data_IF_260534890296
#
_entry.id   IF_260534890296
#
_cell.length_a   1.000
_cell.length_b   1.000
_cell.length_c   1.000
_cell.angle_alpha   90.00
_cell.angle_beta   90.00
_cell.angle_gamma   90.00
#
_symmetry.space_group_name_H-M   'P 1'
#
loop_
_entity.id
_entity.type
_entity.pdbx_description
1 polymer ?
#
# COMPACT_ATOMS: atom_id res chain seq x y z
N UNK A 1 32.83 3.79 -31.42
CA UNK A 1 31.09 4.77 -31.87
C UNK A 1 30.26 3.47 -32.63
N UNK A 2 30.64 2.68 -33.91
CA UNK A 2 29.87 1.96 -34.35
C UNK A 2 29.31 0.19 -33.53
N UNK A 3 30.04 -0.11 -32.63
CA UNK A 3 29.38 -1.16 -31.65
C UNK A 3 28.49 -0.28 -30.33
N UNK A 4 28.65 0.45 -30.28
CA UNK A 4 27.82 1.70 -29.00
C UNK A 4 26.46 2.20 -29.30
N UNK A 5 26.57 2.58 -30.96
CA UNK A 5 25.35 2.92 -31.31
C UNK A 5 24.76 1.89 -32.23
N UNK A 6 25.11 0.79 -31.99
CA UNK A 6 24.02 -0.63 -32.61
C UNK A 6 23.18 -1.21 -31.27
N UNK A 7 23.90 -0.97 -30.02
CA UNK A 7 24.02 -1.56 -28.66
C UNK A 7 22.65 -0.47 -28.09
N UNK A 8 22.49 0.82 -28.38
CA UNK A 8 21.14 1.79 -28.52
C UNK A 8 20.57 1.21 -28.79
N UNK A 9 20.19 0.78 -30.12
CA UNK A 9 19.36 1.10 -30.71
C UNK A 9 18.51 -0.25 -30.46
N UNK A 10 19.06 -1.59 -30.23
CA UNK A 10 18.14 -2.37 -30.18
C UNK A 10 17.48 -2.48 -28.58
N UNK A 11 18.19 -2.17 -27.82
CA UNK A 11 17.32 -1.64 -26.22
C UNK A 11 16.52 -0.37 -26.51
N UNK A 12 16.50 0.65 -27.38
CA UNK A 12 15.65 1.70 -27.45
C UNK A 12 14.04 0.88 -28.46
N UNK A 13 14.41 -0.17 -29.70
CA UNK A 13 13.63 -0.65 -29.55
C UNK A 13 12.78 -2.05 -29.12
N UNK A 14 13.16 -2.51 -27.69
CA UNK A 14 12.65 -3.32 -26.74
C UNK A 14 12.44 -2.53 -26.11
N UNK A 15 12.95 -1.46 -26.03
CA UNK A 15 11.91 -0.46 -24.74
C UNK A 15 10.35 0.29 -25.21
N UNK A 16 10.52 0.39 -26.59
CA UNK A 16 9.37 0.77 -27.25
C UNK A 16 7.85 -0.58 -27.67
N UNK A 17 8.76 -1.46 -27.51
CA UNK A 17 8.12 -2.80 -27.84
C UNK A 17 7.30 -3.12 -26.67
N UNK A 18 8.38 -3.13 -25.16
CA UNK A 18 7.56 -3.14 -23.75
C UNK A 18 6.53 -2.25 -23.83
N UNK A 19 7.13 -0.84 -23.81
CA UNK A 19 5.89 0.28 -23.71
C UNK A 19 4.31 0.03 -24.48
N UNK A 20 4.15 -0.39 -25.56
CA UNK A 20 3.41 -1.30 -26.78
C UNK A 20 2.44 -2.21 -26.00
N UNK A 21 3.75 -3.28 -25.17
CA UNK A 21 2.77 -4.25 -24.61
C UNK A 21 1.72 -3.45 -22.96
N UNK A 22 2.99 -2.73 -22.75
CA UNK A 22 2.32 -2.23 -21.08
C UNK A 22 0.92 -1.05 -21.79
N UNK A 23 1.03 -0.53 -22.79
CA UNK A 23 0.03 0.47 -23.00
C UNK A 23 -1.14 -0.65 -23.65
N UNK A 24 -0.75 -1.84 -23.83
CA UNK A 24 -2.20 -3.10 -24.47
C UNK A 24 -2.55 -2.75 -25.58
N UNK A 25 -1.67 -1.87 -26.61
CA UNK A 25 -1.41 -2.23 -28.09
C UNK A 25 -1.20 -3.82 -28.26
N UNK A 26 -0.59 -4.11 -27.90
CA UNK A 26 -0.22 -5.77 -27.99
C UNK A 26 -0.96 -6.51 -26.93
N UNK A 27 -2.08 -7.43 -26.95
CA UNK A 27 -2.60 -7.84 -25.79
C UNK A 27 -1.97 -9.59 -25.89
N UNK A 28 -2.08 -9.93 -24.63
CA UNK A 28 -1.36 -11.84 -24.69
C UNK A 28 -1.94 -12.44 -25.53
N UNK A 29 -1.07 -13.14 -26.47
CA UNK A 29 -1.81 -14.27 -27.63
C UNK A 29 -1.68 -13.51 -28.79
N UNK A 30 -1.55 -11.81 -28.88
CA UNK A 30 -1.44 -11.28 -30.19
C UNK A 30 0.13 -11.51 -31.26
N UNK A 31 -0.32 -11.35 -31.70
CA UNK A 31 1.05 -11.46 -33.26
C UNK A 31 1.65 -9.68 -33.11
N UNK A 32 3.17 -9.63 -32.52
CA UNK A 32 3.77 -8.68 -33.16
C UNK A 32 4.08 -8.46 -34.59
N UNK A 33 4.41 -7.65 -34.92
CA UNK A 33 5.06 -7.25 -36.59
C UNK A 33 5.86 -8.26 -36.67
N UNK A 34 6.33 -8.47 -38.08
CA UNK A 34 7.58 -9.52 -38.44
C UNK A 34 8.65 -9.11 -38.35
N UNK A 35 10.39 -9.66 -37.65
CA UNK A 35 11.44 -8.73 -37.83
C UNK A 35 11.46 -7.71 -39.10
N UNK A 36 11.21 -8.32 -40.29
CA UNK A 36 11.04 -7.30 -41.90
C UNK A 36 10.30 -6.08 -41.52
N UNK A 37 8.68 -6.71 -40.95
CA UNK A 37 8.18 -4.84 -41.01
C UNK A 37 8.47 -4.31 -39.27
N UNK A 38 8.86 -4.86 -38.51
CA UNK A 38 9.53 -3.84 -37.36
C UNK A 38 10.91 -2.79 -38.17
N UNK A 39 12.10 -3.96 -38.71
CA UNK A 39 13.15 -3.12 -39.38
C UNK A 39 12.39 -2.26 -40.18
N UNK A 40 11.31 -1.95 -41.27
CA UNK A 40 10.67 -0.92 -41.82
C UNK A 40 10.00 -0.26 -41.54
N UNK A 41 9.67 -0.64 -40.49
CA UNK A 41 9.20 0.86 -39.38
C UNK A 41 9.95 1.67 -38.34
N UNK A 42 11.05 0.95 -37.76
CA UNK A 42 11.82 1.79 -37.58
C UNK A 42 13.34 2.00 -37.74
N UNK A 43 13.28 1.72 -39.16
CA UNK A 43 14.45 1.70 -39.92
C UNK A 43 15.67 1.48 -39.01
N UNK A 44 15.58 0.24 -39.17
CA UNK A 44 16.59 -0.72 -38.57
C UNK A 44 17.07 -1.53 -39.45
N UNK A 45 18.21 -2.49 -38.88
CA UNK A 45 18.87 -3.78 -39.31
C UNK A 45 18.16 -4.80 -39.06
N UNK A 46 17.74 -5.83 -39.47
CA UNK A 46 16.84 -7.11 -39.54
C UNK A 46 18.56 -7.53 -37.99
N UNK A 47 19.09 -7.27 -37.94
CA UNK A 47 19.87 -8.10 -37.09
C UNK A 47 19.60 -7.11 -35.41
N UNK A 48 19.43 -5.73 -35.86
CA UNK A 48 19.23 -4.72 -34.33
C UNK A 48 17.66 -5.63 -34.25
N UNK A 49 17.04 -5.34 -34.69
CA UNK A 49 15.47 -6.13 -34.40
C UNK A 49 15.66 -7.28 -33.91
N UNK A 50 16.13 -8.09 -34.49
CA UNK A 50 16.09 -9.82 -33.85
C UNK A 50 16.56 -9.69 -32.68
N UNK A 51 17.78 -8.80 -32.10
CA UNK A 51 18.47 -8.92 -31.04
C UNK A 51 17.66 -7.94 -30.35
N UNK A 52 16.49 -7.18 -30.14
CA UNK A 52 15.62 -6.66 -29.22
C UNK A 52 14.60 -7.82 -29.33
N UNK A 53 14.46 -8.13 -30.16
CA UNK A 53 13.02 -9.85 -29.54
C UNK A 53 14.03 -11.08 -28.93
N UNK A 54 15.49 -11.06 -29.14
CA UNK A 54 15.56 -11.89 -28.49
C UNK A 54 15.95 -11.60 -26.79
N UNK A 55 15.99 -10.75 -26.62
CA UNK A 55 15.61 -9.60 -25.53
C UNK A 55 14.36 -9.92 -24.58
N UNK A 56 13.41 -9.74 -25.55
CA UNK A 56 11.73 -9.62 -25.04
C UNK A 56 11.57 -11.65 -25.05
N UNK A 57 12.19 -12.24 -25.53
CA UNK A 57 12.18 -13.42 -25.60
C UNK A 57 12.61 -14.06 -23.96
N UNK A 58 13.83 -14.11 -23.86
CA UNK A 58 14.78 -13.83 -22.63
C UNK A 58 14.12 -12.93 -21.38
N UNK A 59 13.07 -11.83 -21.19
CA UNK A 59 12.44 -11.56 -20.66
C UNK A 59 10.74 -12.20 -20.09
N UNK A 60 10.66 -13.35 -21.10
CA UNK A 60 9.36 -13.90 -21.22
C UNK A 60 8.17 -13.30 -21.70
N UNK A 61 8.42 -12.09 -22.39
CA UNK A 61 7.15 -10.93 -23.14
C UNK A 61 6.63 -11.46 -24.07
N UNK A 62 7.47 -12.90 -24.85
CA UNK A 62 7.12 -12.91 -26.26
C UNK A 62 7.77 -14.08 -26.46
N UNK A 63 6.87 -15.19 -27.32
CA UNK A 63 7.08 -16.16 -27.99
C UNK A 63 7.68 -16.25 -29.40
N UNK A 64 8.60 -17.29 -29.65
CA UNK A 64 8.66 -17.29 -31.46
C UNK A 64 8.19 -18.76 -31.58
N UNK A 65 7.26 -18.78 -32.55
CA UNK A 65 6.37 -20.54 -33.07
C UNK A 65 7.24 -20.39 -34.55
N UNK A 66 7.68 -21.04 -34.86
CA UNK A 66 8.26 -21.63 -36.07
C UNK A 66 7.12 -21.89 -37.29
N UNK A 67 7.20 -20.91 -38.24
CA UNK A 67 5.79 -20.63 -39.14
C UNK A 67 4.64 -20.00 -38.48
N UNK A 68 4.85 -19.61 -37.06
CA UNK A 68 3.71 -18.60 -36.93
C UNK A 68 3.27 -17.78 -36.03
N UNK A 69 5.10 -16.88 -36.56
CA UNK A 69 5.36 -15.33 -35.88
C UNK A 69 5.67 -15.35 -34.09
N UNK A 70 5.79 -14.43 -33.90
CA UNK A 70 6.51 -13.95 -32.74
C UNK A 70 4.64 -13.65 -32.04
N UNK A 71 4.39 -13.83 -30.99
CA UNK A 71 3.21 -13.66 -29.92
C UNK A 71 3.63 -13.27 -28.90
N UNK A 72 2.79 -11.74 -28.42
CA UNK A 72 2.41 -11.80 -26.70
C UNK A 72 2.46 -12.97 -25.80
N UNK A 73 3.17 -12.78 -24.75
CA UNK A 73 3.35 -13.86 -24.04
C UNK A 73 3.27 -13.29 -22.35
N UNK A 74 2.09 -12.98 -21.74
CA UNK A 74 1.95 -12.27 -20.58
C UNK A 74 1.49 -13.24 -19.45
N UNK A 75 3.12 -13.69 -19.02
CA UNK A 75 2.99 -14.74 -17.86
C UNK A 75 3.52 -13.88 -16.79
N UNK A 76 2.98 -14.18 -15.30
CA UNK A 76 2.87 -13.55 -14.33
C UNK A 76 4.31 -14.34 -13.78
N UNK A 77 5.45 -13.45 -14.14
CA UNK A 77 6.62 -13.97 -13.52
C UNK A 77 6.80 -12.16 -12.99
N UNK A 78 7.69 -12.48 -11.36
CA UNK A 78 7.84 -11.51 -11.21
C UNK A 78 9.87 -11.27 -11.71
N UNK A 79 10.28 -10.10 -10.85
CA UNK A 79 11.45 -10.26 -11.58
C UNK A 79 12.65 -11.20 -10.58
N UNK A 80 13.64 -11.95 -10.99
CA UNK A 80 14.74 -12.48 -10.71
C UNK A 80 16.00 -11.92 -10.05
N UNK A 81 16.03 -10.70 -10.42
CA UNK A 81 16.75 -9.78 -9.98
C UNK A 81 17.30 -9.76 -8.44
N UNK A 82 18.13 -9.67 -7.54
CA UNK A 82 18.82 -9.65 -6.49
C UNK A 82 17.85 -8.53 -5.45
N UNK A 83 17.06 -8.29 -4.87
CA UNK A 83 16.82 -7.18 -3.87
C UNK A 83 17.58 -6.10 -3.47
N UNK A 84 18.70 -5.71 -4.24
CA UNK A 84 19.79 -4.74 -4.22
C UNK A 84 19.00 -3.35 -4.42
N UNK A 85 17.78 -3.16 -4.91
CA UNK A 85 17.39 -1.76 -4.48
C UNK A 85 15.50 -2.28 -4.51
N UNK A 86 14.86 -1.42 -3.93
CA UNK A 86 13.56 -1.67 -3.86
C UNK A 86 13.21 -0.05 -3.33
N UNK A 87 11.87 0.28 -4.79
CA UNK A 87 11.73 1.23 -4.53
C UNK A 87 10.13 1.23 -3.23
N UNK A 88 10.25 2.12 -2.78
CA UNK A 88 8.74 2.40 -2.03
C UNK A 88 8.07 3.73 -2.63
N UNK A 89 6.96 3.58 -3.11
CA UNK A 89 5.99 4.51 -3.58
C UNK A 89 4.89 4.84 -2.80
N UNK A 90 4.82 6.24 -2.44
CA UNK A 90 4.10 6.18 -1.00
C UNK A 90 3.86 7.89 -0.94
N UNK A 91 2.60 8.60 0.21
CA UNK A 91 2.69 9.69 -0.35
C UNK A 91 3.79 10.19 0.59
N UNK A 92 4.42 11.23 0.35
CA UNK A 92 5.51 11.71 1.90
C UNK A 92 4.73 12.78 3.19
N UNK A 93 3.23 13.01 3.21
CA UNK A 93 2.79 14.20 3.60
C UNK A 93 2.25 13.22 5.15
N UNK A 94 1.92 12.07 5.65
CA UNK A 94 1.34 11.58 6.71
C UNK A 94 2.42 11.14 7.64
N UNK A 95 2.28 11.62 8.98
CA UNK A 95 3.17 11.45 10.23
C UNK A 95 3.23 9.34 10.49
N UNK A 96 2.00 8.93 10.12
CA UNK A 96 2.68 7.43 10.09
C UNK A 96 3.26 6.92 9.06
N UNK A 97 3.36 7.88 7.98
CA UNK A 97 4.24 7.04 6.91
C UNK A 97 5.86 7.18 7.29
N UNK A 98 6.08 8.08 8.10
CA UNK A 98 7.35 8.86 8.07
C UNK A 98 8.01 7.84 9.62
N UNK A 99 7.27 7.17 9.88
CA UNK A 99 7.43 6.25 11.18
C UNK A 99 7.68 4.40 10.24
N UNK A 100 6.48 4.57 9.26
CA UNK A 100 6.77 3.03 8.08
C UNK A 100 8.16 2.94 7.44
N UNK A 101 8.94 4.66 6.87
CA UNK A 101 9.76 4.59 6.59
C UNK A 101 10.70 4.43 7.20
N UNK A 102 10.93 4.92 8.29
CA UNK A 102 12.45 4.78 9.34
C UNK A 102 12.62 3.28 9.64
N UNK A 103 11.42 2.07 9.93
CA UNK A 103 11.28 0.98 10.30
C UNK A 103 11.87 -0.19 8.66
N UNK A 104 11.50 0.63 7.60
CA UNK A 104 11.44 -0.42 6.22
C UNK A 104 12.97 -0.07 6.56
N UNK A 105 13.71 0.90 6.14
CA UNK A 105 15.08 1.10 6.02
C UNK A 105 15.87 0.64 7.00
N UNK A 106 15.22 0.58 8.13
CA UNK A 106 16.30 -0.23 8.71
C UNK A 106 16.32 -1.69 8.61
N UNK A 107 15.03 -2.36 8.04
CA UNK A 107 15.16 -3.55 7.27
C UNK A 107 15.98 -3.60 6.64
N UNK A 108 15.58 -2.61 5.76
CA UNK A 108 16.33 -2.85 4.36
C UNK A 108 18.14 -2.68 4.01
N UNK A 109 18.20 -2.21 5.44
CA UNK A 109 19.95 -2.15 5.85
C UNK A 109 20.33 -3.44 6.07
N UNK A 110 19.13 -4.34 6.88
CA UNK A 110 19.83 -5.38 7.62
C UNK A 110 19.81 -6.32 6.67
N UNK A 111 18.86 -6.54 5.16
CA UNK A 111 19.14 -6.78 3.89
C UNK A 111 20.10 -6.97 2.92
N UNK A 112 21.12 -5.37 3.26
CA UNK A 112 22.59 -5.38 2.53
C UNK A 112 21.23 -4.71 1.06
N UNK A 113 19.93 -4.03 1.08
CA UNK A 113 18.97 -3.24 0.32
C UNK A 113 18.82 -1.76 0.24
N UNK A 114 19.64 -1.26 -1.25
CA UNK A 114 18.78 0.02 -0.81
C UNK A 114 17.42 0.48 -1.21
N UNK A 115 16.88 1.87 -0.19
CA UNK A 115 15.88 2.03 -0.05
C UNK A 115 15.29 3.50 -1.08
N UNK A 116 14.69 2.94 -2.79
CA UNK A 116 14.60 4.56 -3.29
C UNK A 116 12.99 4.72 -2.99
N UNK A 117 13.11 6.02 -2.29
CA UNK A 117 11.40 6.51 -2.18
C UNK A 117 11.29 7.57 -3.63
N UNK A 118 9.80 7.22 -3.57
CA UNK A 118 8.97 7.73 -4.45
C UNK A 118 7.87 8.34 -4.08
N UNK A 119 7.56 9.33 -4.19
CA UNK A 119 5.94 9.74 -4.20
C UNK A 119 5.53 10.38 -6.18
N UNK A 120 4.12 10.24 -6.25
CA UNK A 120 3.59 10.00 -7.27
C UNK A 120 3.52 11.70 -7.92
N UNK A 121 3.98 11.98 -8.85
CA UNK A 121 3.91 13.17 -8.95
C UNK A 121 2.42 13.43 -9.72
N UNK A 122 1.67 14.31 -9.81
CA UNK A 122 0.40 15.03 -9.97
C UNK A 122 0.43 15.41 -11.54
N UNK A 123 -0.09 14.83 -12.70
CA UNK A 123 -1.04 14.42 -12.86
C UNK A 123 -0.61 13.04 -12.99
N UNK A 124 0.20 11.83 -12.50
CA UNK A 124 0.41 10.98 -13.20
C UNK A 124 0.05 9.89 -12.50
N UNK A 125 -0.37 8.67 -13.28
CA UNK A 125 -1.22 7.62 -12.56
C UNK A 125 0.07 6.43 -11.64
N UNK A 126 -0.74 6.23 -10.25
CA UNK A 126 -0.09 5.31 -9.77
C UNK A 126 1.47 4.20 -10.85
N UNK A 127 0.12 3.25 -12.01
CA UNK A 127 0.95 2.63 -12.84
C UNK A 127 2.02 3.09 -13.69
N UNK A 128 1.34 4.42 -14.44
CA UNK A 128 2.82 5.03 -14.73
C UNK A 128 3.85 5.52 -14.14
N UNK A 129 3.63 6.07 -13.04
CA UNK A 129 4.77 6.18 -12.35
C UNK A 129 5.55 4.48 -11.79
N UNK A 130 5.19 3.51 -11.41
CA UNK A 130 5.63 2.18 -11.78
C UNK A 130 5.96 2.04 -12.90
N UNK A 131 5.43 1.88 -13.51
CA UNK A 131 5.79 1.46 -15.15
C UNK A 131 7.46 2.77 -15.44
N UNK A 132 7.45 3.67 -15.25
CA UNK A 132 8.70 4.51 -15.40
C UNK A 132 9.76 3.67 -14.18
N UNK A 133 9.69 3.41 -13.13
CA UNK A 133 10.65 2.80 -12.13
C UNK A 133 10.96 1.39 -13.17
N UNK A 134 10.09 0.58 -13.51
CA UNK A 134 10.58 -0.44 -14.72
C UNK A 134 11.42 -0.23 -15.57
N UNK A 135 11.41 1.39 -16.26
CA UNK A 135 12.14 1.60 -17.31
C UNK A 135 13.55 2.14 -16.96
N UNK A 136 13.45 2.21 -15.42
CA UNK A 136 14.99 2.59 -14.86
C UNK A 136 15.56 1.41 -14.14
N UNK A 137 14.99 0.02 -14.57
CA UNK A 137 15.31 -1.20 -14.14
C UNK A 137 14.99 -1.49 -12.55
N UNK A 138 14.54 -0.64 -12.27
CA UNK A 138 13.55 -0.85 -11.14
C UNK A 138 12.70 -1.95 -10.48
N UNK A 139 12.79 -3.22 -10.32
CA UNK A 139 11.54 -4.15 -10.56
C UNK A 139 11.29 -4.83 -9.28
N UNK A 140 11.46 -3.82 -7.72
CA UNK A 140 11.17 -4.24 -6.29
C UNK A 140 10.21 -2.99 -5.95
N UNK A 141 8.89 -3.14 -5.85
CA UNK A 141 8.62 -1.81 -5.54
C UNK A 141 7.70 -2.21 -4.46
N UNK A 142 7.61 -1.82 -2.77
CA UNK A 142 6.67 -2.12 -2.27
C UNK A 142 5.55 -0.21 -2.84
N UNK A 143 4.28 -0.30 -2.39
CA UNK A 143 3.39 0.65 -2.95
C UNK A 143 2.29 0.79 -1.74
N UNK A 144 2.57 2.20 -1.23
CA UNK A 144 1.05 2.50 -0.21
C UNK A 144 0.39 3.45 -1.48
N UNK A 145 -0.59 3.44 -1.77
CA UNK A 145 -1.94 3.69 -2.39
C UNK A 145 -2.23 5.08 -1.80
N UNK A 146 -2.36 4.93 -0.52
CA UNK A 146 -3.14 6.09 0.18
C UNK A 146 -4.55 5.81 -0.21
N UNK A 147 -5.45 7.05 -1.23
CA UNK A 147 -6.73 6.92 -1.35
C UNK A 147 -6.67 6.91 -3.60
N UNK A 148 -5.16 6.50 -3.41
CA UNK A 148 -5.80 6.78 -5.03
C UNK A 148 -6.49 5.49 -5.33
N UNK A 149 -6.43 5.52 -7.19
CA UNK A 149 -7.26 4.59 -7.42
C UNK A 149 -6.37 3.60 -8.19
N UNK A 150 -6.71 2.23 -8.11
CA UNK A 150 -5.61 1.34 -8.79
C UNK A 150 -6.13 0.26 -9.80
N UNK A 151 -5.73 0.70 -10.86
CA UNK A 151 -5.79 -0.04 -12.46
C UNK A 151 -5.43 -1.49 -12.68
N UNK A 152 -6.03 -1.87 -12.58
CA UNK A 152 -5.69 -3.85 -12.14
C UNK A 152 -5.76 -4.56 -13.24
N UNK A 153 -5.75 -3.81 -14.43
CA UNK A 153 -4.94 -4.29 -15.97
C UNK A 153 -3.83 -4.10 -15.59
N UNK A 154 -3.12 -2.80 -16.06
CA UNK A 154 -2.16 -1.87 -15.72
C UNK A 154 -0.90 -2.69 -14.33
N UNK A 155 -1.81 -2.92 -13.48
CA UNK A 155 -0.87 -3.80 -13.00
C UNK A 155 -0.69 -5.87 -13.18
N UNK A 156 -1.53 -6.56 -13.40
CA UNK A 156 -1.64 -7.30 -14.39
C UNK A 156 -0.30 -7.42 -15.20
N UNK A 157 -0.19 -6.21 -16.57
CA UNK A 157 0.96 -5.86 -17.53
C UNK A 157 2.42 -5.30 -16.69
N UNK A 158 2.16 -4.84 -15.60
CA UNK A 158 3.54 -4.56 -15.13
C UNK A 158 3.96 -5.72 -14.10
N UNK A 159 3.32 -6.88 -13.62
CA UNK A 159 3.93 -8.08 -13.27
C UNK A 159 4.29 -8.68 -14.38
N UNK A 160 3.72 -8.89 -15.23
CA UNK A 160 3.92 -9.67 -16.40
C UNK A 160 5.17 -9.14 -17.34
N UNK A 161 5.74 -7.98 -17.49
CA UNK A 161 6.77 -7.34 -17.21
C UNK A 161 7.93 -7.48 -16.40
N UNK A 162 8.20 -8.25 -15.30
CA UNK A 162 8.82 -8.61 -14.29
C UNK A 162 8.80 -7.48 -13.33
N UNK A 163 7.63 -7.09 -12.65
CA UNK A 163 7.69 -6.12 -11.64
C UNK A 163 7.65 -7.00 -10.41
N UNK A 164 7.96 -7.06 -9.10
CA UNK A 164 7.56 -8.05 -7.98
C UNK A 164 7.28 -6.28 -7.28
N UNK A 165 5.62 -6.59 -6.95
CA UNK A 165 4.73 -5.46 -6.30
C UNK A 165 4.22 -6.21 -4.88
N UNK A 166 4.08 -5.44 -3.68
CA UNK A 166 3.95 -5.65 -2.64
C UNK A 166 3.12 -3.71 -2.20
N UNK A 167 1.69 -4.37 -2.09
CA UNK A 167 0.96 -3.40 -1.69
C UNK A 167 1.01 -3.32 0.11
N UNK A 168 1.28 -1.85 0.59
CA UNK A 168 1.17 -1.99 2.04
C UNK A 168 -0.15 -1.33 2.36
N UNK A 169 -0.64 -1.51 3.22
CA UNK A 169 -1.81 -0.93 4.13
C UNK A 169 -3.14 -1.30 3.48
N UNK A 170 -3.28 -1.67 2.20
CA UNK A 170 -4.03 -2.19 1.29
C UNK A 170 -4.41 -3.46 1.12
N UNK A 171 -5.68 -4.41 0.56
CA UNK A 171 -5.74 -5.63 -0.28
C UNK A 171 -6.26 -4.85 -1.53
N UNK A 172 -6.39 -4.13 -2.17
CA UNK A 172 -6.76 -3.53 -3.06
C UNK A 172 -6.50 -3.98 -4.49
N UNK A 173 -4.75 -3.98 -4.19
CA UNK A 173 -4.50 -4.87 -5.64
C UNK A 173 -4.62 -6.67 -5.85
N UNK A 174 -5.00 -7.27 -4.88
CA UNK A 174 -5.64 -8.55 -4.91
C UNK A 174 -6.26 -8.92 -6.03
N UNK A 175 -5.66 -9.79 -7.08
CA UNK A 175 -4.95 -10.64 -6.72
C UNK A 175 -3.83 -10.36 -7.84
N UNK A 176 -3.10 -9.22 -8.06
CA UNK A 176 -1.82 -8.96 -8.71
C UNK A 176 -0.53 -8.75 -8.22
N UNK A 177 -1.00 -8.29 -7.03
CA UNK A 177 0.46 -8.03 -5.79
C UNK A 177 0.15 -8.79 -4.38
N UNK A 178 0.85 -8.68 -3.88
CA UNK A 178 0.85 -9.48 -2.36
C UNK A 178 0.21 -8.02 -1.60
N UNK A 179 -0.45 -8.26 -0.12
CA UNK A 179 -0.68 -7.37 0.05
C UNK A 179 -0.58 -7.36 2.12
N UNK A 180 0.42 -6.54 2.54
CA UNK A 180 0.67 -6.48 3.98
C UNK A 180 0.04 -5.08 4.42
N UNK A 181 -0.63 -5.56 5.46
CA UNK A 181 -1.53 -4.75 6.42
C UNK A 181 -1.69 -4.93 7.60
N UNK A 182 -2.36 -3.73 8.87
CA UNK A 182 -2.79 -4.44 10.01
C UNK A 182 -3.72 -5.50 9.91
N UNK A 183 -3.82 -6.76 10.74
CA UNK A 183 -4.71 -6.69 11.50
C UNK A 183 -5.80 -6.19 11.85
N UNK A 184 -6.30 -5.64 10.91
CA UNK A 184 -8.05 -4.50 11.06
C UNK A 184 -8.83 -5.43 12.37
N UNK A 185 -9.34 -6.71 11.86
CA UNK A 185 -10.02 -7.20 12.92
C UNK A 185 -9.95 -7.58 14.41
N UNK A 186 -8.20 -7.96 14.58
CA UNK A 186 -8.13 -8.30 15.67
C UNK A 186 -7.65 -6.81 16.85
N UNK A 187 -7.44 -5.62 15.65
CA UNK A 187 -7.66 -4.73 16.25
C UNK A 187 -8.17 -4.21 17.06
N UNK A 188 -9.82 -3.97 16.25
CA UNK A 188 -10.88 -3.58 16.98
C UNK A 188 -11.39 -4.67 18.15
N UNK A 189 -10.91 -5.71 17.67
CA UNK A 189 -11.40 -7.00 18.96
C UNK A 189 -10.81 -6.61 20.50
N UNK A 190 -9.84 -6.74 19.80
CA UNK A 190 -8.60 -6.59 21.09
C UNK A 190 -8.84 -5.06 21.79
N UNK A 191 -9.05 -4.13 21.23
CA UNK A 191 -9.09 -2.28 22.13
C UNK A 191 -11.14 -3.23 22.28
N UNK A 192 -12.17 -3.47 21.75
CA UNK A 192 -13.22 -3.91 22.01
C UNK A 192 -13.45 -4.59 23.61
N UNK A 193 -12.39 -6.02 24.01
CA UNK A 193 -12.28 -6.70 24.79
C UNK A 193 -11.61 -6.06 25.96
N UNK A 194 -10.05 -5.06 25.66
CA UNK A 194 -9.51 -4.22 26.79
C UNK A 194 -10.64 -3.86 27.97
N UNK A 195 -11.99 -3.22 27.63
CA UNK A 195 -12.62 -3.13 28.25
C UNK A 195 -13.93 -3.92 28.72
N UNK A 196 -13.93 -4.96 29.62
CA UNK A 196 -15.12 -5.73 30.02
C UNK A 196 -15.70 -4.96 30.86
N UNK A 197 -16.27 -3.71 30.89
CA UNK A 197 -16.86 -3.41 32.04
C UNK A 197 -17.58 -2.28 30.94
N UNK A 198 -17.86 -2.02 29.95
CA UNK A 198 -18.33 -0.87 29.52
C UNK A 198 -19.75 -1.63 28.53
N UNK A 199 -20.85 -0.19 28.86
CA UNK A 199 -22.16 -0.30 28.63
C UNK A 199 -22.03 0.05 27.33
N UNK A 200 -21.84 1.45 26.97
CA UNK A 200 -22.08 2.02 25.71
C UNK A 200 -20.90 2.33 24.68
N UNK A 201 -21.17 1.42 23.29
CA UNK A 201 -19.67 1.94 22.70
C UNK A 201 -20.08 2.90 21.48
N UNK A 202 -19.15 3.44 21.04
CA UNK A 202 -18.99 4.44 20.04
C UNK A 202 -17.94 4.61 18.83
N UNK A 203 -17.98 4.44 17.88
CA UNK A 203 -17.01 4.01 17.02
C UNK A 203 -16.45 5.54 16.03
N UNK A 204 -15.14 6.06 16.33
CA UNK A 204 -15.41 7.50 15.29
C UNK A 204 -14.17 7.06 14.17
N UNK A 205 -14.92 7.33 12.58
CA UNK A 205 -14.22 6.63 11.59
C UNK A 205 -14.11 7.85 10.81
N UNK A 206 -12.99 7.64 9.55
CA UNK A 206 -13.37 8.24 8.47
C UNK A 206 -14.75 7.68 7.39
N UNK A 207 -14.68 9.10 6.71
CA UNK A 207 -16.01 8.81 6.08
C UNK A 207 -15.61 7.86 4.07
N UNK A 208 -14.41 7.56 3.86
CA UNK A 208 -14.04 7.19 2.97
C UNK A 208 -13.71 5.61 2.93
N UNK A 209 -14.71 4.91 2.61
CA UNK A 209 -15.28 3.30 2.59
C UNK A 209 -14.36 2.72 1.76
N UNK A 210 -13.85 2.95 0.83
CA UNK A 210 -13.00 2.81 -0.18
C UNK A 210 -11.86 2.78 -0.53
N UNK A 211 -11.15 3.09 1.08
CA UNK A 211 -10.08 2.50 1.43
C UNK A 211 -10.36 1.72 2.77
N UNK A 212 -9.47 0.19 2.25
CA UNK A 212 -9.97 -0.80 2.52
C UNK A 212 -9.75 -0.79 4.21
N UNK A 213 -8.94 -0.45 4.59
CA UNK A 213 -8.60 0.03 6.19
C UNK A 213 -9.53 0.29 7.34
N UNK A 214 -9.88 1.37 6.50
CA UNK A 214 -11.25 2.43 7.42
C UNK A 214 -12.23 1.40 7.06
N UNK A 215 -12.81 0.71 5.85
CA UNK A 215 -14.00 -0.08 6.03
C UNK A 215 -13.87 -1.80 6.94
N UNK A 216 -12.56 -2.26 6.89
CA UNK A 216 -12.10 -3.06 7.47
C UNK A 216 -12.89 -3.28 9.46
N UNK A 217 -12.31 -1.95 9.62
CA UNK A 217 -12.24 -1.44 10.76
C UNK A 217 -13.40 -1.23 11.29
N UNK A 218 -14.49 -0.33 10.39
CA UNK A 218 -15.84 -0.10 11.16
C UNK A 218 -16.70 -1.50 10.62
N UNK A 219 -16.43 -2.42 9.88
CA UNK A 219 -16.98 -3.40 9.54
C UNK A 219 -16.68 -4.14 11.05
N UNK A 220 -15.62 -4.36 11.04
CA UNK A 220 -15.12 -5.48 12.72
C UNK A 220 -16.37 -5.08 13.60
N UNK A 221 -15.89 -3.62 13.60
CA UNK A 221 -16.36 -3.07 15.19
C UNK A 221 -18.34 -3.26 14.97
N UNK A 222 -19.06 -2.75 13.83
CA UNK A 222 -20.44 -3.63 13.56
C UNK A 222 -20.97 -4.41 13.89
N UNK A 223 -19.69 -5.80 13.68
CA UNK A 223 -20.31 -7.05 13.58
C UNK A 223 -20.15 -7.42 15.56
N UNK A 224 -19.36 -6.24 15.95
CA UNK A 224 -19.30 -6.82 17.40
C UNK A 224 -20.50 -6.31 18.26
N UNK A 225 -20.36 -4.88 17.89
CA UNK A 225 -21.60 -3.84 18.58
C UNK A 225 -22.53 -3.52 17.61
N UNK A 226 -23.44 -4.46 17.11
CA UNK A 226 -24.58 -3.99 15.79
C UNK A 226 -25.48 -2.56 16.32
N UNK A 227 -25.64 -2.48 17.41
CA UNK A 227 -26.39 -1.56 17.98
C UNK A 227 -25.21 -0.20 18.52
N UNK A 228 -24.24 -0.58 18.30
CA UNK A 228 -23.36 0.61 18.82
C UNK A 228 -23.31 1.73 18.02
N UNK A 229 -23.13 2.98 18.47
CA UNK A 229 -23.25 4.56 17.78
C UNK A 229 -21.62 4.00 16.73
N UNK A 230 -22.10 4.68 15.51
CA UNK A 230 -21.24 5.26 14.69
C UNK A 230 -21.10 6.76 14.08
N UNK A 231 -20.02 7.37 14.40
CA UNK A 231 -19.74 8.75 13.67
C UNK A 231 -18.73 8.45 12.36
N UNK A 232 -18.85 8.92 11.72
CA UNK A 232 -18.05 9.30 10.39
C UNK A 232 -17.76 10.47 10.07
N UNK A 233 -16.70 10.63 10.41
CA UNK A 233 -15.94 12.45 9.80
C UNK A 233 -15.25 12.41 8.16
N UNK A 234 -15.73 13.27 7.71
CA UNK A 234 -15.32 13.67 6.38
C UNK A 234 -13.83 13.71 6.21
N UNK A 235 -13.47 12.68 5.08
CA UNK A 235 -12.15 12.38 4.81
C UNK A 235 -11.48 13.61 3.65
N UNK A 236 -10.56 14.33 4.59
CA UNK A 236 -10.15 15.46 3.51
C UNK A 236 -8.60 15.41 3.80
N UNK A 237 -8.11 15.82 2.81
CA UNK A 237 -5.96 15.52 2.50
C UNK A 237 -5.63 15.99 3.64
N UNK A 238 -5.81 16.91 4.17
CA UNK A 238 -4.95 17.74 5.61
C UNK A 238 -5.62 16.89 6.80
N UNK A 239 -6.58 15.41 6.79
CA UNK A 239 -6.63 15.33 8.24
C UNK A 239 -7.42 15.82 9.15
N UNK A 240 -8.21 17.00 8.63
CA UNK A 240 -8.47 17.68 9.96
C UNK A 240 -9.98 17.61 9.89
N UNK A 241 -10.30 17.37 11.46
CA UNK A 241 -12.14 16.75 11.41
C UNK A 241 -12.82 18.36 12.02
N UNK A 242 -13.78 18.50 11.41
CA UNK A 242 -14.29 20.01 11.41
C UNK A 242 -15.01 19.92 12.68
N UNK A 243 -15.01 21.40 13.61
CA UNK A 243 -15.12 21.61 15.05
C UNK A 243 -16.55 21.26 14.85
N UNK A 244 -17.68 21.18 14.41
CA UNK A 244 -19.20 20.81 14.24
C UNK A 244 -19.07 19.14 14.01
N UNK A 245 -18.30 18.72 13.86
CA UNK A 245 -18.11 16.78 13.93
C UNK A 245 -17.43 16.63 15.30
N UNK A 246 -16.49 17.81 15.74
CA UNK A 246 -15.86 17.01 17.15
C UNK A 246 -17.23 17.45 18.61
N UNK A 247 -18.32 18.50 18.11
CA UNK A 247 -18.98 18.83 18.88
C UNK A 247 -19.74 17.52 18.84
N UNK A 248 -20.60 17.00 17.67
CA UNK A 248 -21.36 16.06 17.94
C UNK A 248 -20.43 14.59 18.40
N UNK A 249 -19.65 14.35 18.43
CA UNK A 249 -18.87 13.18 19.03
C UNK A 249 -18.79 13.52 20.57
N UNK A 250 -18.66 14.63 20.99
CA UNK A 250 -18.81 15.54 22.13
C UNK A 250 -19.75 15.41 22.91
N UNK A 251 -21.09 15.72 22.13
CA UNK A 251 -22.84 15.51 22.52
C UNK A 251 -22.98 13.97 22.32
N UNK A 252 -22.71 13.12 21.74
CA UNK A 252 -22.80 11.72 21.79
C UNK A 252 -22.40 10.94 23.00
N UNK A 253 -20.71 11.67 23.33
CA UNK A 253 -20.32 11.40 24.34
C UNK A 253 -20.92 11.50 25.61
N UNK A 254 -21.43 12.96 26.11
CA UNK A 254 -21.88 13.00 27.14
C UNK A 254 -23.06 12.47 27.60
N UNK A 255 -24.23 11.26 26.59
CA UNK A 255 -25.01 10.16 26.61
C UNK A 255 -24.34 9.41 27.17
N UNK A 256 -23.49 8.88 27.07
CA UNK A 256 -22.55 7.62 27.59
C UNK A 256 -22.92 7.70 28.90
N UNK A 257 -23.06 6.46 30.23
CA UNK A 257 -22.77 5.79 31.40
C UNK A 257 -21.38 5.67 31.49
N UNK A 258 -21.28 4.52 30.94
CA UNK A 258 -19.80 4.07 31.17
C UNK A 258 -19.22 3.35 29.62
N UNK A 259 -18.81 4.33 29.13
CA UNK A 259 -18.61 4.23 27.41
C UNK A 259 -16.73 4.06 27.16
N UNK A 260 -16.96 3.31 26.14
CA UNK A 260 -15.68 2.94 25.30
C UNK A 260 -16.09 3.99 23.27
N UNK A 261 -15.05 4.60 23.73
CA UNK A 261 -14.87 5.01 22.06
C UNK A 261 -13.80 5.14 21.34
N UNK A 262 -14.10 4.30 20.14
CA UNK A 262 -12.53 3.61 19.39
C UNK A 262 -12.83 4.71 18.37
N UNK A 263 -11.78 5.05 18.39
CA UNK A 263 -11.28 6.40 17.40
C UNK A 263 -10.51 4.88 16.52
N UNK A 264 -11.05 5.07 15.24
CA UNK A 264 -10.19 4.18 13.67
C UNK A 264 -8.86 4.33 13.10
N UNK A 265 -8.12 6.00 13.70
CA UNK A 265 -6.97 6.36 13.15
C UNK A 265 -6.73 7.10 14.54
N UNK A 266 -5.11 7.09 14.20
CA UNK A 266 -4.37 8.06 15.58
C UNK A 266 -4.50 9.40 15.03
N UNK A 267 -4.56 10.07 13.54
CA UNK A 267 -5.04 11.53 13.95
C UNK A 267 -6.66 11.65 14.42
N UNK A 268 -6.81 10.61 14.15
CA UNK A 268 -9.23 11.10 14.86
C UNK A 268 -8.17 11.00 16.50
N UNK A 269 -7.98 9.92 17.22
CA UNK A 269 -7.53 9.79 18.08
C UNK A 269 -6.94 11.10 18.79
N UNK A 270 -6.14 11.87 17.73
CA UNK A 270 -5.11 12.97 18.63
C UNK A 270 -6.39 14.09 18.56
N UNK A 271 -7.15 14.39 17.51
CA UNK A 271 -8.11 15.72 17.65
C UNK A 271 -9.07 15.46 18.38
N UNK A 272 -9.75 14.35 18.85
CA UNK A 272 -11.03 13.92 19.94
C UNK A 272 -10.55 14.16 21.11
N UNK A 273 -9.35 13.69 21.38
CA UNK A 273 -8.40 13.76 22.67
C UNK A 273 -8.17 15.45 23.36
N UNK A 274 -7.71 16.49 21.80
CA UNK A 274 -7.56 17.57 22.10
C UNK A 274 -8.71 18.36 22.37
N UNK A 275 -9.68 17.86 21.65
CA UNK A 275 -10.77 18.89 21.49
C UNK A 275 -11.55 18.48 22.99
N UNK A 276 -11.75 17.22 23.87
CA UNK A 276 -12.67 16.86 24.83
C UNK A 276 -11.35 17.27 26.51
N UNK A 277 -10.37 17.40 25.97
CA UNK A 277 -9.25 17.61 27.13
C UNK A 277 -9.32 19.45 27.33
N UNK A 278 -9.69 20.07 26.11
CA UNK A 278 -9.81 21.97 26.21
C UNK A 278 -11.07 22.35 26.79
N UNK A 279 -12.13 21.23 26.49
CA UNK A 279 -13.46 21.47 27.43
C UNK A 279 -13.07 20.99 28.60
N UNK A 280 -12.32 21.30 29.35
CA UNK A 280 -12.67 20.43 30.99
C UNK A 280 -13.41 19.33 31.21
N UNK A 281 -13.46 17.92 29.94
CA UNK A 281 -14.34 17.07 30.42
C UNK A 281 -13.65 15.72 30.49
N UNK A 282 -12.12 15.63 30.57
CA UNK A 282 -11.37 14.87 31.16
C UNK A 282 -10.22 15.56 32.23
N UNK A 283 -10.53 14.92 33.82
CA UNK A 283 -8.80 15.50 34.35
C UNK A 283 -7.43 14.86 34.02
N UNK A 284 -6.90 15.92 34.65
CA UNK A 284 -5.67 16.12 34.33
C UNK A 284 -4.94 14.15 34.17
N UNK A 285 -5.86 13.20 34.49
CA UNK A 285 -5.08 12.29 34.59
C UNK A 285 -5.65 11.06 32.55
N UNK A 286 -6.45 12.25 31.99
CA UNK A 286 -7.04 11.83 30.93
C UNK A 286 -8.51 11.02 31.30
N UNK A 287 -8.92 10.94 31.82
CA UNK A 287 -10.04 9.97 32.31
C UNK A 287 -11.28 11.23 32.51
N UNK A 288 -12.32 10.84 31.84
CA UNK A 288 -13.48 11.50 32.22
C UNK A 288 -13.92 10.32 33.09
N UNK A 289 -14.60 10.52 33.69
CA UNK A 289 -15.16 9.45 35.40
C UNK A 289 -16.15 8.68 34.21
N UNK A 290 -16.68 8.87 32.72
CA UNK A 290 -17.44 8.14 32.03
C UNK A 290 -17.49 7.20 30.69
N UNK A 291 -16.17 7.99 30.45
CA UNK A 291 -15.57 7.57 29.04
C UNK A 291 -14.33 7.31 28.56
N UNK A 292 -14.03 6.01 28.29
CA UNK A 292 -12.76 5.80 27.96
C UNK A 292 -12.02 5.95 26.46
N UNK A 293 -11.36 6.74 25.86
CA UNK A 293 -11.10 6.26 24.22
C UNK A 293 -9.93 5.28 24.03
N UNK A 294 -10.64 4.69 22.76
CA UNK A 294 -9.63 3.62 22.05
C UNK A 294 -8.87 3.67 21.20
N UNK A 295 -7.86 3.83 20.86
CA UNK A 295 -7.39 4.32 19.19
C UNK A 295 -6.46 3.37 18.83
N UNK A 296 -6.54 3.44 17.24
CA UNK A 296 -5.70 2.45 16.50
C UNK A 296 -5.35 3.45 15.90
N UNK A 297 -3.26 3.02 15.73
CA UNK A 297 -2.11 3.81 15.58
C UNK A 297 -1.95 4.78 16.48
N UNK A 298 -0.62 5.05 16.66
CA UNK A 298 0.15 5.96 17.58
C UNK A 298 -0.24 7.38 16.61
N UNK A 299 -0.33 8.57 17.69
CA UNK A 299 0.28 9.64 17.37
C UNK A 299 0.88 10.78 17.90
N UNK A 300 1.67 11.97 17.30
CA UNK A 300 2.59 12.94 18.21
C UNK A 300 1.39 13.60 19.29
N UNK A 301 2.39 13.42 20.38
CA UNK A 301 1.72 13.71 21.37
C UNK A 301 1.29 12.81 22.46
N UNK A 302 0.94 11.71 22.27
CA UNK A 302 -0.35 10.69 22.79
C UNK A 302 0.15 10.63 24.17
N UNK A 303 1.49 10.65 24.45
CA UNK A 303 2.07 10.71 26.14
C UNK A 303 1.58 11.77 26.95
N UNK A 304 0.64 12.64 26.61
CA UNK A 304 -0.18 13.79 27.10
C UNK A 304 -1.21 13.26 27.67
N UNK A 305 -2.35 11.91 27.16
CA UNK A 305 -3.10 11.42 27.37
C UNK A 305 -3.24 10.26 27.95
N UNK A 306 -4.30 9.74 28.78
CA UNK A 306 -4.25 8.35 29.25
C UNK A 306 -5.64 7.72 28.47
N UNK A 307 -4.96 6.77 27.45
CA UNK A 307 -6.24 5.77 26.69
C UNK A 307 -5.74 4.64 26.24
N UNK A 308 -6.66 3.66 25.32
CA UNK A 308 -6.28 2.69 25.21
C UNK A 308 -5.54 2.25 24.22
N UNK A 309 -4.58 1.93 23.47
CA UNK A 309 -4.10 2.37 22.46
C UNK A 309 -3.44 0.90 21.32
N UNK A 310 -3.71 0.62 20.19
CA UNK A 310 -3.39 -0.84 19.48
C UNK A 310 -2.44 -0.16 18.42
N UNK A 311 -1.25 -0.22 18.55
CA UNK A 311 -0.15 0.25 17.76
C UNK A 311 0.15 -0.92 16.91
N UNK A 312 0.19 -0.26 15.28
CA UNK A 312 1.33 -1.55 14.31
C UNK A 312 2.25 -1.67 14.56
N UNK A 313 2.82 -2.82 14.24
CA UNK A 313 3.96 -3.49 14.60
C UNK A 313 4.71 -3.54 13.08
N UNK A 314 5.45 -2.05 12.86
CA UNK A 314 6.20 -1.55 11.19
C UNK A 314 7.24 -2.47 11.20
N UNK A 315 7.65 -3.09 12.44
CA UNK A 315 9.15 -3.92 11.94
C UNK A 315 8.52 -5.28 11.37
N UNK A 316 7.61 -5.86 12.22
CA UNK A 316 7.37 -7.30 11.34
C UNK A 316 6.11 -6.48 10.63
N UNK A 317 5.52 -6.49 10.09
CA UNK A 317 5.37 -4.95 8.48
C UNK A 317 6.41 -5.11 7.54
N UNK A 318 7.85 -4.79 7.92
CA UNK A 318 8.98 -4.33 7.16
C UNK A 318 9.28 -5.66 6.88
N UNK A 319 9.24 -6.64 7.75
CA UNK A 319 10.10 -7.66 7.38
C UNK A 319 9.04 -8.76 6.49
N UNK A 320 7.41 -9.02 6.42
CA UNK A 320 6.82 -9.48 6.01
C UNK A 320 6.92 -9.16 4.53
N UNK A 321 7.12 -7.64 4.54
CA UNK A 321 7.39 -6.97 2.97
C UNK A 321 8.57 -8.05 2.23
N UNK A 322 9.48 -7.67 2.86
CA UNK A 322 10.58 -8.60 2.70
C UNK A 322 10.41 -10.17 2.18
N UNK A 323 10.04 -10.71 2.86
CA UNK A 323 9.40 -12.08 2.58
C UNK A 323 8.77 -12.06 1.50
N UNK A 324 7.87 -11.40 1.46
CA UNK A 324 6.84 -11.13 0.01
C UNK A 324 7.56 -10.90 -0.92
N UNK A 325 8.77 -9.83 -1.04
CA UNK A 325 9.48 -9.45 -2.14
C UNK A 325 10.12 -11.25 -2.63
N UNK A 326 10.71 -11.84 -1.53
CA UNK A 326 11.69 -13.04 -1.61
C UNK A 326 11.04 -14.39 -2.77
N UNK A 327 9.90 -14.27 -2.00
CA UNK A 327 9.02 -15.03 -2.54
C UNK A 327 8.37 -15.06 -4.02
N UNK A 328 8.33 -13.69 -4.36
CA UNK A 328 8.24 -13.27 -5.77
C UNK A 328 8.75 -13.81 -6.41
N UNK A 329 10.63 -13.86 -6.41
CA UNK A 329 11.17 -13.70 -6.81
C UNK A 329 11.58 -15.36 -7.20
N UNK A 330 11.46 -16.13 -5.96
CA UNK A 330 11.75 -17.60 -5.79
C UNK A 330 10.52 -18.62 -6.49
N UNK A 331 9.35 -17.72 -6.47
CA UNK A 331 8.52 -18.66 -7.15
C UNK A 331 8.41 -18.73 -8.45
N UNK A 332 8.54 -17.39 -9.12
CA UNK A 332 8.35 -16.89 -10.25
C UNK A 332 7.23 -16.85 -10.69
N UNK A 333 6.83 -18.29 -11.48
CA UNK A 333 5.70 -18.02 -12.67
C UNK A 333 4.59 -19.44 -11.88
N UNK A 334 4.77 -19.54 -10.52
CA UNK A 334 4.44 -20.28 -9.70
C UNK A 334 3.43 -19.15 -8.13
N UNK A 335 4.37 -17.91 -8.68
CA UNK A 335 3.81 -17.22 -7.39
C UNK A 335 2.21 -16.80 -7.72
N UNK A 336 1.51 -17.13 -6.32
CA UNK A 336 0.49 -16.34 -6.44
C UNK A 336 -0.02 -15.57 -4.91
N UNK A 337 -0.76 -14.50 -5.25
CA UNK A 337 -0.78 -13.01 -3.95
C UNK A 337 -0.92 -14.01 -3.28
N UNK A 338 -0.80 -13.04 -2.06
CA UNK A 338 -0.76 -13.64 -0.83
C UNK A 338 -1.99 -12.26 0.02
N UNK A 339 -2.70 -12.83 0.77
CA UNK A 339 -2.84 -11.67 1.71
C UNK A 339 -2.41 -11.51 3.13
N UNK A 340 -1.54 -10.77 3.87
CA UNK A 340 -0.69 -10.74 4.86
C UNK A 340 -1.15 -9.74 5.66
N UNK A 341 -2.13 -9.86 6.84
CA UNK A 341 -2.47 -9.21 8.04
C UNK A 341 -1.30 -9.35 8.87
N UNK A 342 -0.53 -8.32 9.84
CA UNK A 342 0.09 -8.54 10.41
C UNK A 342 -0.81 -8.16 11.65
N UNK A 343 -0.39 -9.06 13.16
CA UNK A 343 -0.85 -7.96 14.18
C UNK A 343 0.27 -7.39 14.64
N UNK A 344 -0.87 -6.28 15.21
CA UNK A 344 -0.09 -4.97 16.40
C UNK A 344 0.18 -5.79 17.38
N UNK A 345 0.43 -4.23 18.51
CA UNK A 345 0.72 -4.36 19.79
C UNK A 345 -0.27 -3.55 20.39
N UNK A 346 -1.30 -4.28 21.60
CA UNK A 346 -1.79 -3.54 22.45
C UNK A 346 -1.35 -2.94 24.00
N UNK A 347 -1.38 -1.37 24.03
CA UNK A 347 -1.05 -0.76 24.92
C UNK A 347 -1.97 -0.13 25.94
N UNK A 348 -2.12 0.05 27.31
CA UNK A 348 -2.69 1.15 27.61
C UNK A 348 -1.89 2.01 28.02
N UNK A 349 -1.95 3.52 27.85
CA UNK A 349 -1.64 4.51 27.96
C UNK A 349 -1.88 5.28 28.95
N UNK A 350 -0.59 5.55 29.77
CA UNK A 350 -1.30 6.51 31.01
C UNK A 350 -0.38 7.71 31.18
N UNK A 351 -0.99 9.01 31.38
CA UNK A 351 -0.43 10.41 30.89
C UNK A 351 0.76 10.62 32.07
N UNK A 352 2.20 10.48 32.06
CA UNK A 352 3.49 11.10 32.24
C UNK A 352 4.25 9.54 32.08
N UNK A 353 4.09 8.61 31.48
CA UNK A 353 4.98 7.63 31.08
C UNK A 353 5.88 7.68 29.75
#
# INVERSE_FOLDING_TARGET
MGREAAELRYLELKNVLCEKIYEGVYQSGERIPSERQLAEEYGMSRITVRKALELLEEDDLIVREVGNGTKVTLKNYGNRNPLDVIALVAPSKNPFFVRFIAEFQKCAWEHDTLLLYVEVPEPTSLEDCLYRLYRKDIRNVVVWPDDQSIDREKLLRLRSIGMNLVFFDTDAAHPFADSVFLDNEDAVETLLRAGDTFVDYMYVGWDNLYVSNIRKREEAYRRIHPEGKVENVPWRRDRRIEREALERIKELAETMEHGLILCGAGEIGMQVLEFLADQNEFDSSGKQSKVTLAVIDEFEGAKKYSFLLYNQDLQASAEKIFECLKCQMEEGAKWKAKICPVKGQFKAISNGE
#
